data_IF_198090207585
#
_entry.id   IF_198090207585
#
_cell.length_a   1.000
_cell.length_b   1.000
_cell.length_c   1.000
_cell.angle_alpha   90.00
_cell.angle_beta   90.00
_cell.angle_gamma   90.00
#
_symmetry.space_group_name_H-M   'P 1'
#
loop_
_entity.id
_entity.type
_entity.pdbx_description
1 polymer ?
#
# COMPACT_ATOMS: atom_id res chain seq x y z
N UNK A 1 2.00 3.86 12.44
CA UNK A 1 1.78 3.10 13.00
C UNK A 1 1.53 1.57 12.16
N UNK A 2 2.08 0.39 12.75
CA UNK A 2 2.36 -0.49 11.76
C UNK A 2 1.21 -1.76 11.80
N UNK A 3 -0.10 -1.11 11.29
CA UNK A 3 -0.93 -1.82 11.14
C UNK A 3 -1.51 -2.90 9.71
N UNK A 4 -1.96 -3.98 10.29
CA UNK A 4 -2.04 -4.93 9.11
C UNK A 4 -3.18 -4.85 8.31
N UNK A 5 -3.60 -5.49 7.53
CA UNK A 5 -4.86 -5.34 6.67
C UNK A 5 -6.30 -6.06 7.62
N UNK A 6 -5.87 -7.04 8.46
CA UNK A 6 -7.07 -7.57 9.01
C UNK A 6 -7.25 -6.24 10.79
N UNK A 7 -6.29 -5.71 10.84
CA UNK A 7 -6.02 -4.82 12.05
C UNK A 7 -7.16 -3.35 11.29
N UNK A 8 -6.81 -3.18 10.10
CA UNK A 8 -7.85 -1.68 9.24
C UNK A 8 -9.38 -2.68 9.55
N UNK A 9 -9.49 -3.81 8.69
CA UNK A 9 -10.78 -4.44 8.81
C UNK A 9 -11.27 -3.99 9.82
N UNK A 10 -10.35 -5.07 11.22
CA UNK A 10 -11.50 -4.41 12.52
C UNK A 10 -12.09 -3.27 13.11
N UNK A 11 -10.69 -2.08 12.73
CA UNK A 11 -11.37 -0.75 12.72
C UNK A 11 -12.31 0.23 11.91
N UNK A 12 -12.48 -1.06 10.36
CA UNK A 12 -13.41 -0.21 9.46
C UNK A 12 -13.11 0.63 8.78
N UNK A 13 -11.43 0.76 8.86
CA UNK A 13 -10.43 1.78 7.78
C UNK A 13 -10.48 1.82 6.81
N UNK A 14 -10.74 1.87 5.87
CA UNK A 14 -10.54 1.45 3.98
C UNK A 14 -9.22 2.37 3.50
N UNK A 15 -8.70 1.09 3.49
CA UNK A 15 -7.24 0.91 2.83
C UNK A 15 -7.06 1.63 1.40
N UNK A 16 -6.19 2.06 0.91
CA UNK A 16 -6.14 2.32 -0.57
C UNK A 16 -6.37 0.81 -1.19
N UNK A 17 -6.94 1.33 -2.39
CA UNK A 17 -6.81 -0.18 -3.18
C UNK A 17 -5.50 -0.10 -4.52
N UNK A 18 -5.22 -1.30 -4.97
CA UNK A 18 -3.65 -0.76 -5.99
C UNK A 18 -3.57 0.03 -6.76
N UNK A 19 -4.99 -0.06 -7.27
CA UNK A 19 -4.86 0.79 -8.64
C UNK A 19 -4.62 2.49 -7.98
N UNK A 20 -5.25 2.74 -6.85
CA UNK A 20 -5.36 3.91 -6.40
C UNK A 20 -4.20 4.29 -6.34
N UNK A 21 -3.07 3.47 -5.74
CA UNK A 21 -1.42 3.50 -5.13
C UNK A 21 -1.49 3.90 -6.44
N UNK A 22 -1.30 2.74 -7.52
CA UNK A 22 -0.22 3.38 -8.74
C UNK A 22 -0.43 4.90 -9.30
N UNK A 23 -1.89 5.25 -9.36
CA UNK A 23 -2.68 6.34 -9.89
C UNK A 23 -1.91 7.85 -8.82
N UNK A 24 -1.42 7.27 -7.82
CA UNK A 24 -1.12 8.67 -6.75
C UNK A 24 0.60 8.20 -7.00
N UNK A 25 1.21 7.31 -7.23
CA UNK A 25 2.52 7.48 -7.93
C UNK A 25 2.88 8.29 -8.89
N UNK A 26 2.22 7.90 -9.90
CA UNK A 26 2.32 8.70 -11.40
C UNK A 26 2.05 10.25 -11.21
N UNK A 27 0.83 10.47 -10.11
CA UNK A 27 0.46 12.08 -9.84
C UNK A 27 1.94 12.71 -8.95
N UNK A 28 2.57 11.58 -8.32
CA UNK A 28 2.96 12.51 -7.11
C UNK A 28 4.54 12.47 -7.88
N UNK A 29 4.87 11.22 -8.70
CA UNK A 29 6.06 11.70 -9.71
C UNK A 29 6.12 12.64 -10.51
N UNK A 30 5.10 13.13 -11.68
CA UNK A 30 4.87 14.15 -12.58
C UNK A 30 4.80 15.04 -11.71
N UNK A 31 4.35 15.25 -10.14
CA UNK A 31 4.30 16.92 -9.83
C UNK A 31 5.84 16.90 -9.18
N UNK A 32 5.87 16.05 -8.21
CA UNK A 32 7.64 16.45 -7.72
C UNK A 32 8.84 15.62 -8.17
N UNK A 33 9.10 14.85 -9.09
CA UNK A 33 9.81 13.86 -9.91
C UNK A 33 10.65 13.13 -8.63
N UNK A 34 9.61 12.65 -7.85
CA UNK A 34 10.42 11.54 -6.96
C UNK A 34 9.29 10.54 -6.94
N UNK A 35 10.17 9.70 -6.13
CA UNK A 35 9.36 7.81 -6.38
C UNK A 35 8.48 7.96 -4.69
N UNK A 36 7.32 7.80 -4.35
CA UNK A 36 6.72 7.22 -3.21
C UNK A 36 7.30 5.88 -2.74
N UNK A 37 7.51 6.14 -1.56
CA UNK A 37 7.56 4.65 -0.68
C UNK A 37 9.02 3.87 -0.65
N UNK A 38 10.15 5.15 -0.77
CA UNK A 38 11.61 4.44 -1.06
C UNK A 38 12.21 3.58 0.13
N UNK A 39 11.31 4.11 1.57
CA UNK A 39 11.89 3.64 2.99
C UNK A 39 10.62 3.04 3.13
N UNK A 40 9.56 2.78 2.96
CA UNK A 40 8.31 2.26 3.60
C UNK A 40 8.01 1.09 2.15
N UNK A 41 6.67 0.41 3.13
CA UNK A 41 5.53 -0.15 1.96
C UNK A 41 4.45 0.00 2.21
N UNK A 42 3.73 0.98 1.23
CA UNK A 42 2.06 0.67 1.05
C UNK A 42 1.52 -0.52 1.12
N UNK A 43 0.53 -0.66 2.50
CA UNK A 43 -0.46 -1.67 2.50
C UNK A 43 -1.39 -1.16 1.54
N UNK A 44 -1.91 -2.22 0.34
CA UNK A 44 -3.05 -1.98 -0.66
C UNK A 44 -3.78 -2.62 0.17
N UNK A 45 -4.42 -2.79 1.36
CA UNK A 45 -5.49 -2.92 2.03
C UNK A 45 -6.91 -3.59 1.45
N UNK A 46 -7.25 -2.64 0.58
CA UNK A 46 -8.58 -2.70 0.24
C UNK A 46 -8.33 -3.73 -1.04
N UNK A 47 -7.06 -4.35 -1.47
CA UNK A 47 -6.97 -5.13 -2.80
C UNK A 47 -6.46 -6.46 -2.38
N UNK A 48 -7.18 -7.51 -3.44
CA UNK A 48 -6.74 -8.58 -2.48
C UNK A 48 -6.03 -9.81 -3.65
N UNK A 49 -5.39 -10.50 -3.28
CA UNK A 49 -4.78 -11.83 -4.73
C UNK A 49 -5.95 -13.21 -4.38
N UNK A 50 -6.25 -13.64 -5.36
CA UNK A 50 -6.73 -15.07 -5.62
C UNK A 50 -6.63 -15.42 -3.88
N UNK A 51 -5.48 -15.56 -3.87
CA UNK A 51 -5.42 -16.18 -2.65
C UNK A 51 -5.43 -15.77 -1.26
N UNK A 52 -6.01 -14.36 -1.08
CA UNK A 52 -6.23 -13.99 -0.18
C UNK A 52 -5.20 -13.07 0.56
N UNK A 53 -3.71 -12.83 -0.36
CA UNK A 53 -3.17 -12.25 -0.01
C UNK A 53 -3.37 -10.61 -0.24
N UNK A 54 -2.54 -9.69 0.59
CA UNK A 54 -2.36 -8.49 0.32
C UNK A 54 -1.35 -7.80 -0.56
N UNK A 55 -1.48 -7.02 -1.46
CA UNK A 55 -0.46 -6.71 -2.21
C UNK A 55 -0.33 -5.30 -1.26
N UNK A 56 1.32 -5.04 -1.43
CA UNK A 56 2.30 -4.10 -0.84
C UNK A 56 3.07 -3.31 -2.02
N UNK A 57 3.01 -2.08 -1.87
CA UNK A 57 4.16 -1.44 -2.89
C UNK A 57 4.69 -0.46 -2.05
N UNK A 58 6.05 -0.39 -2.93
CA UNK A 58 7.11 0.14 -2.57
C UNK A 58 8.27 0.60 -3.77
N UNK A 59 8.97 1.68 -4.06
CA UNK A 59 10.18 2.15 -4.93
C UNK A 59 11.28 1.40 -4.21
N UNK A 60 12.26 0.61 -4.72
CA UNK A 60 13.31 0.23 -4.79
C UNK A 60 14.43 -0.48 -5.68
N UNK A 61 15.70 0.17 -5.59
CA UNK A 61 16.57 -0.22 -6.54
C UNK A 61 16.25 0.38 -7.89
N UNK A 62 15.24 1.57 -8.12
CA UNK A 62 15.10 2.21 -9.48
C UNK A 62 13.94 1.51 -9.93
N UNK A 63 12.97 0.38 -9.19
CA UNK A 63 11.68 -0.37 -9.71
C UNK A 63 10.33 0.27 -8.72
N UNK A 64 9.56 -0.31 -9.35
CA UNK A 64 8.55 -0.13 -8.86
C UNK A 64 7.87 -1.66 -8.17
N UNK A 65 8.16 -2.54 -6.95
CA UNK A 65 7.59 -3.13 -6.64
C UNK A 65 6.07 -3.78 -5.86
N UNK A 66 5.64 -4.54 -6.97
CA UNK A 66 4.56 -5.46 -5.71
C UNK A 66 4.57 -6.25 -5.01
N UNK A 67 4.40 -6.70 -3.67
CA UNK A 67 4.41 -7.63 -2.67
C UNK A 67 3.40 -8.30 -2.50
N UNK A 68 3.73 -9.46 -2.04
CA UNK A 68 2.47 -10.35 -1.53
C UNK A 68 2.77 -10.68 -0.22
N UNK A 69 1.64 -9.60 0.69
CA UNK A 69 2.03 -10.39 2.45
C UNK A 69 0.45 -10.45 2.90
N UNK A 70 0.99 -11.33 3.87
CA UNK A 70 -0.15 -11.97 4.51
C UNK A 70 -0.98 -10.89 5.26
N UNK A 71 -2.39 -11.17 5.17
CA UNK A 71 -3.24 -10.21 6.07
C UNK A 71 -3.19 -9.77 7.68
N UNK A 72 -2.07 -10.54 8.18
CA UNK A 72 -2.03 -10.45 9.63
C UNK A 72 -0.42 -9.95 9.69
N UNK A 73 -0.04 -9.72 9.02
CA UNK A 73 1.59 -9.02 8.83
C UNK A 73 1.48 -7.59 9.24
N UNK A 74 2.71 -7.25 10.26
CA UNK A 74 2.55 -6.08 11.11
C UNK A 74 4.14 -5.45 10.50
N UNK A 75 4.52 -5.55 9.32
CA UNK A 75 6.21 -5.23 9.59
C UNK A 75 6.64 -3.94 10.08
N UNK A 76 7.29 -3.48 10.13
CA UNK A 76 7.96 -2.14 10.72
C UNK A 76 7.83 -1.00 9.64
N UNK A 77 8.16 -1.34 8.32
CA UNK A 77 7.98 -0.97 7.24
C UNK A 77 6.55 -0.16 6.32
N UNK A 78 5.12 -1.11 6.95
CA UNK A 78 4.47 -1.07 6.26
C UNK A 78 3.58 0.16 6.92
N UNK A 79 2.94 0.68 5.75
CA UNK A 79 2.12 2.02 6.02
C UNK A 79 1.17 2.14 5.38
N UNK A 80 -0.31 1.50 6.24
CA UNK A 80 -1.66 1.84 6.22
C UNK A 80 -1.79 3.56 5.25
N UNK A 81 -2.41 3.41 4.17
CA UNK A 81 -3.09 4.58 3.60
C UNK A 81 -4.33 4.28 3.33
N UNK A 82 -5.35 5.75 3.90
CA UNK A 82 -6.56 5.60 3.82
C UNK A 82 -6.84 5.93 2.12
N UNK A 83 -8.62 5.30 1.99
CA UNK A 83 -8.18 5.41 0.38
C UNK A 83 -9.75 6.91 0.38
N UNK A 84 -9.33 7.36 -0.52
CA UNK A 84 -10.25 9.04 -0.07
C UNK A 84 -11.07 8.75 -1.46
N UNK A 85 -12.33 9.05 -1.04
CA UNK A 85 -13.25 8.85 -2.13
C UNK A 85 -13.05 10.06 -3.31
N UNK A 86 -12.63 10.18 -4.20
CA UNK A 86 -12.85 11.12 -5.38
C UNK A 86 -14.07 12.10 -5.81
#
# INVERSE_FOLDING_TARGET
KNLSADDLKNKNIPGITLEERFIHELKYFKETGKHLDRDNITLCASSRYSDGGVPGVSWCRGELRVHWLYPDHRLDSLRARRAVSI
#
